data_IF_031638063278
#
_entry.id   IF_031638063278
#
_cell.length_a   1.000
_cell.length_b   1.000
_cell.length_c   1.000
_cell.angle_alpha   90.00
_cell.angle_beta   90.00
_cell.angle_gamma   90.00
#
_symmetry.space_group_name_H-M   'P 1'
#
loop_
_entity.id
_entity.type
_entity.pdbx_description
1 polymer ?
#
# COMPACT_ATOMS: atom_id res chain seq x y z
N UNK A 1 -11.55 -10.78 -25.69
CA UNK A 1 -12.00 -9.85 -24.71
C UNK A 1 -11.62 -7.84 -24.87
N UNK A 2 -12.05 -7.09 -23.88
CA UNK A 2 -12.36 -5.54 -24.37
C UNK A 2 -11.23 -5.21 -24.03
N UNK A 3 -10.52 -5.41 -23.20
CA UNK A 3 -8.97 -5.14 -22.75
C UNK A 3 -7.76 -6.04 -23.31
N UNK A 4 -7.33 -5.44 -23.69
CA UNK A 4 -5.92 -6.21 -23.97
C UNK A 4 -5.13 -6.97 -22.98
N UNK A 5 -5.49 -7.42 -22.13
CA UNK A 5 -4.73 -7.77 -20.58
C UNK A 5 -4.32 -9.08 -20.89
N UNK A 6 -3.20 -9.37 -20.68
CA UNK A 6 -1.97 -10.68 -21.18
C UNK A 6 -2.62 -11.58 -20.30
N UNK A 7 -2.76 -12.91 -20.91
CA UNK A 7 -2.96 -13.94 -21.23
C UNK A 7 -3.20 -14.40 -19.76
N UNK A 8 -1.71 -14.49 -19.44
CA UNK A 8 -0.76 -14.63 -18.28
C UNK A 8 -1.74 -14.39 -16.97
N UNK A 9 -2.59 -13.54 -16.88
CA UNK A 9 -3.27 -12.83 -15.61
C UNK A 9 -4.73 -13.50 -15.56
N UNK A 10 -5.17 -14.59 -16.51
CA UNK A 10 -6.50 -15.65 -16.88
C UNK A 10 -6.61 -16.06 -15.29
N UNK A 11 -7.07 -17.02 -14.31
CA UNK A 11 -8.91 -15.96 -15.03
C UNK A 11 -8.80 -14.66 -14.16
N UNK A 12 -8.17 -13.83 -13.61
CA UNK A 12 -8.57 -12.53 -13.22
C UNK A 12 -8.76 -11.61 -14.15
N UNK A 13 -8.26 -11.40 -14.94
CA UNK A 13 -8.48 -10.50 -15.96
C UNK A 13 -10.15 -10.81 -16.88
N UNK A 14 -10.87 -11.48 -16.19
CA UNK A 14 -12.02 -11.52 -16.28
C UNK A 14 -13.42 -11.42 -14.98
N UNK A 15 -12.55 -11.22 -14.06
CA UNK A 15 -13.10 -11.78 -12.73
C UNK A 15 -12.86 -10.36 -12.11
N UNK A 16 -14.08 -9.65 -11.40
CA UNK A 16 -14.57 -8.51 -10.78
C UNK A 16 -14.99 -8.72 -9.34
N UNK A 17 -14.80 -8.34 -8.27
CA UNK A 17 -15.43 -8.65 -7.01
C UNK A 17 -16.60 -7.91 -6.62
N UNK A 18 -17.52 -8.74 -5.88
CA UNK A 18 -19.21 -8.77 -5.93
C UNK A 18 -19.23 -7.67 -4.37
N UNK A 19 -18.08 -6.61 -4.51
CA UNK A 19 -17.95 -5.65 -3.20
C UNK A 19 -19.46 -4.91 -2.78
N UNK A 20 -20.19 -5.05 -1.62
CA UNK A 20 -21.05 -4.78 -1.17
C UNK A 20 -20.96 -5.20 0.19
N UNK A 21 -21.73 -4.00 1.04
CA UNK A 21 -21.39 -4.19 2.69
C UNK A 21 -21.87 -5.98 3.23
N UNK A 22 -22.73 -6.25 2.74
CA UNK A 22 -23.20 -7.58 3.07
C UNK A 22 -22.53 -8.64 2.68
N UNK A 23 -21.54 -8.39 1.45
CA UNK A 23 -20.18 -9.49 1.19
C UNK A 23 -19.20 -9.20 1.74
N UNK A 24 -19.20 -7.75 2.47
CA UNK A 24 -17.79 -7.53 3.45
C UNK A 24 -17.68 -7.93 4.47
N UNK A 25 -19.43 -7.90 5.05
CA UNK A 25 -19.51 -8.43 6.41
C UNK A 25 -19.48 -9.57 6.41
N UNK A 26 -19.85 -10.54 5.51
CA UNK A 26 -18.97 -12.00 5.30
C UNK A 26 -17.57 -12.43 4.94
N UNK A 27 -17.02 -11.50 3.77
CA UNK A 27 -15.73 -11.84 3.61
C UNK A 27 -14.53 -11.70 4.13
N UNK A 28 -15.08 -10.44 4.92
CA UNK A 28 -13.21 -9.66 5.96
C UNK A 28 -13.41 -10.71 6.69
N UNK A 29 -14.48 -11.20 7.91
CA UNK A 29 -13.44 -11.90 9.10
C UNK A 29 -12.96 -13.39 8.58
N UNK A 30 -13.45 -13.90 7.26
CA UNK A 30 -12.50 -15.32 7.13
C UNK A 30 -11.07 -14.70 6.12
N UNK A 31 -10.85 -13.57 6.24
CA UNK A 31 -9.54 -13.21 5.58
C UNK A 31 -8.33 -13.56 6.17
N UNK A 32 -7.97 -14.63 6.60
CA UNK A 32 -6.97 -14.47 7.44
C UNK A 32 -5.48 -14.67 6.73
N UNK A 33 -4.39 -14.31 7.52
CA UNK A 33 -2.98 -14.24 6.89
C UNK A 33 -3.03 -15.91 6.39
N UNK A 34 -1.85 -16.14 5.16
CA UNK A 34 -1.36 -17.40 4.62
C UNK A 34 -1.03 -18.56 5.46
N UNK A 35 -1.15 -19.81 5.91
CA UNK A 35 -0.58 -20.82 6.45
C UNK A 35 0.72 -20.87 6.60
N UNK A 36 1.41 -20.51 5.14
CA UNK A 36 2.52 -20.18 4.44
C UNK A 36 3.49 -19.31 5.22
N UNK A 37 3.12 -17.34 6.25
CA UNK A 37 3.26 -17.16 7.06
C UNK A 37 4.33 -17.62 7.77
N UNK A 38 3.43 -18.53 8.57
CA UNK A 38 3.74 -19.13 9.59
C UNK A 38 4.58 -20.11 9.66
N UNK A 39 4.60 -20.73 8.41
CA UNK A 39 5.57 -22.14 8.41
C UNK A 39 7.11 -21.96 7.60
N UNK A 40 7.65 -20.53 6.89
CA UNK A 40 8.16 -20.20 6.47
C UNK A 40 9.53 -19.90 7.49
N UNK A 41 10.45 -21.36 6.60
CA UNK A 41 11.61 -21.45 7.66
C UNK A 41 13.26 -20.17 7.86
N UNK A 42 12.63 -19.35 6.74
CA UNK A 42 13.67 -18.36 7.06
C UNK A 42 13.42 -17.31 7.04
N UNK A 43 12.09 -16.97 7.94
CA UNK A 43 11.52 -15.93 7.94
C UNK A 43 10.71 -16.00 9.92
N UNK A 44 11.10 -15.10 10.14
CA UNK A 44 10.52 -15.27 12.31
C UNK A 44 9.25 -14.17 11.98
N UNK A 45 8.32 -14.90 12.29
CA UNK A 45 6.99 -13.62 12.53
C UNK A 45 6.63 -13.95 13.88
N UNK A 46 6.57 -12.01 14.40
CA UNK A 46 6.10 -11.88 15.53
C UNK A 46 4.77 -11.27 15.38
N UNK A 47 3.94 -11.42 16.29
CA UNK A 47 2.83 -10.15 16.43
C UNK A 47 2.54 -9.44 17.40
N UNK A 48 2.57 -7.97 16.99
CA UNK A 48 2.52 -6.80 18.25
C UNK A 48 1.44 -6.45 18.43
N UNK A 49 0.67 -5.91 19.60
CA UNK A 49 -0.23 -4.96 19.85
C UNK A 49 0.27 -3.55 19.75
N UNK A 50 -0.01 -2.93 18.48
CA UNK A 50 -0.19 -1.43 18.82
C UNK A 50 -0.82 -0.81 18.98
N UNK A 51 -1.00 0.08 19.85
CA UNK A 51 -2.28 1.17 20.34
C UNK A 51 -2.38 2.56 19.89
N UNK A 52 -3.59 2.41 19.18
CA UNK A 52 -3.94 3.65 18.39
C UNK A 52 -3.92 4.74 19.18
N UNK A 53 -4.19 6.28 18.08
CA UNK A 53 -4.75 7.43 18.57
C UNK A 53 -6.03 7.52 19.73
N UNK A 54 -6.98 6.75 19.69
CA UNK A 54 -8.09 6.29 20.35
C UNK A 54 -7.86 5.55 21.53
N UNK A 55 -6.84 4.68 21.74
CA UNK A 55 -6.65 3.70 23.22
C UNK A 55 -7.00 2.06 22.24
N UNK A 56 -7.52 2.39 21.30
CA UNK A 56 -8.29 0.85 20.69
C UNK A 56 -6.71 -0.33 20.14
N UNK A 57 -6.41 -1.25 20.11
CA UNK A 57 -5.06 -1.75 19.52
C UNK A 57 -5.30 -2.36 18.27
N UNK A 58 -4.21 -2.57 17.34
CA UNK A 58 -4.35 -2.92 15.98
C UNK A 58 -3.41 -4.32 16.20
N UNK A 59 -3.16 -4.95 15.57
CA UNK A 59 -2.32 -6.48 15.11
C UNK A 59 -1.22 -5.78 14.10
N UNK A 60 -0.21 -5.91 14.40
CA UNK A 60 0.80 -5.74 13.50
C UNK A 60 1.94 -6.91 13.67
N UNK A 61 2.23 -7.55 12.17
CA UNK A 61 2.92 -8.65 12.12
C UNK A 61 4.53 -8.08 11.86
N UNK A 62 5.30 -8.20 12.35
CA UNK A 62 7.22 -7.80 12.07
C UNK A 62 7.28 -9.31 11.42
N UNK A 63 7.77 -9.64 10.12
CA UNK A 63 8.47 -10.39 9.31
C UNK A 63 10.10 -9.91 9.57
N UNK A 64 10.53 -11.20 9.90
CA UNK A 64 12.05 -10.84 10.64
C UNK A 64 13.15 -11.80 9.56
N UNK A 65 13.74 -11.86 8.77
CA UNK A 65 14.40 -13.06 8.05
C UNK A 65 15.62 -12.99 9.49
N UNK A 66 15.91 -14.31 9.79
CA UNK A 66 16.80 -15.21 10.27
C UNK A 66 17.92 -15.02 10.33
N UNK A 67 18.37 -14.76 8.89
CA UNK A 67 19.84 -14.33 8.09
C UNK A 67 20.45 -13.22 9.19
N UNK A 68 19.74 -12.20 9.63
CA UNK A 68 19.65 -10.72 9.99
C UNK A 68 19.92 -10.64 11.37
N UNK A 69 20.54 -10.71 12.06
CA UNK A 69 20.36 -10.65 13.81
C UNK A 69 20.81 -9.34 14.03
N UNK A 70 21.51 -8.65 13.39
CA UNK A 70 21.66 -6.80 13.77
C UNK A 70 20.35 -6.00 13.14
N UNK A 71 20.69 -4.98 13.72
CA UNK A 71 19.99 -3.89 13.11
C UNK A 71 19.79 -3.45 11.44
N UNK A 72 18.66 -3.54 11.44
CA UNK A 72 18.03 -3.42 9.64
C UNK A 72 17.52 -2.73 9.15
N UNK A 73 17.02 -2.05 7.54
CA UNK A 73 16.17 -1.05 7.55
C UNK A 73 14.96 -2.12 8.12
N UNK A 74 13.70 -1.26 7.83
CA UNK A 74 12.43 -1.86 7.81
C UNK A 74 11.67 -1.06 6.63
N UNK A 75 10.82 -1.71 6.47
CA UNK A 75 9.72 -1.32 5.04
C UNK A 75 8.26 -1.63 6.06
N UNK A 76 7.99 -0.25 6.41
CA UNK A 76 6.10 -0.33 6.81
C UNK A 76 5.48 -0.39 5.68
N UNK A 77 4.77 -1.55 5.92
CA UNK A 77 3.62 -2.12 4.42
C UNK A 77 2.67 -1.92 4.91
N UNK A 78 1.76 -1.28 4.47
CA UNK A 78 0.47 -1.23 3.57
C UNK A 78 -0.65 -1.85 3.37
N UNK A 79 -1.57 -2.62 3.35
CA UNK A 79 -2.27 -3.67 2.01
C UNK A 79 -3.18 -2.72 1.40
N UNK A 80 -3.40 -3.29 0.14
CA UNK A 80 -4.50 -2.59 -0.84
C UNK A 80 -6.10 -3.78 -0.17
N UNK A 81 -6.91 -2.81 -0.47
CA UNK A 81 -8.22 -3.50 -0.29
C UNK A 81 -9.15 -2.28 -0.14
N UNK A 82 -9.14 -0.84 -1.03
CA UNK A 82 -10.41 -0.10 -0.97
C UNK A 82 -10.44 0.80 0.39
N UNK A 83 -9.67 0.30 1.36
CA UNK A 83 -10.12 0.80 2.66
C UNK A 83 -11.18 -0.15 3.22
N UNK A 84 -12.03 -1.32 2.64
CA UNK A 84 -12.70 -2.29 3.22
C UNK A 84 -12.51 -3.45 3.32
N UNK A 85 -11.62 -4.39 2.45
CA UNK A 85 -11.17 -5.43 2.53
C UNK A 85 -9.36 -5.92 2.99
N UNK A 86 -9.99 -6.78 4.10
CA UNK A 86 -8.81 -6.96 4.70
C UNK A 86 -7.41 -7.88 3.96
N UNK A 87 -6.29 -8.07 4.20
CA UNK A 87 -5.28 -8.54 3.31
C UNK A 87 -5.41 -9.73 2.80
N UNK A 88 -5.56 -9.80 1.43
CA UNK A 88 -5.76 -10.97 0.55
C UNK A 88 -3.96 -11.89 0.88
N UNK A 89 -3.94 -13.31 0.82
CA UNK A 89 -2.27 -13.65 0.31
C UNK A 89 -1.46 -13.40 0.03
N UNK A 90 -1.51 -12.70 -1.12
CA UNK A 90 -0.72 -12.06 -1.99
C UNK A 90 0.05 -10.88 -1.40
N UNK A 91 -0.66 -10.27 -0.66
CA UNK A 91 0.07 -9.08 0.17
C UNK A 91 0.96 -9.71 0.85
N UNK A 92 0.87 -10.76 2.17
CA UNK A 92 1.53 -11.27 2.97
C UNK A 92 2.48 -12.19 2.29
N UNK A 93 2.56 -12.52 1.32
CA UNK A 93 3.47 -13.22 -0.03
C UNK A 93 4.66 -12.54 -0.54
N UNK A 94 3.81 -11.15 -0.57
CA UNK A 94 4.77 -9.94 -1.25
C UNK A 94 5.84 -9.19 -0.20
N UNK A 95 5.29 -9.10 0.91
CA UNK A 95 5.34 -8.96 2.16
C UNK A 95 6.85 -10.12 2.88
N UNK A 96 6.74 -11.51 2.39
CA UNK A 96 7.68 -12.29 2.79
C UNK A 96 8.83 -12.29 1.65
N UNK A 97 8.76 -11.68 0.56
CA UNK A 97 9.52 -11.78 -0.42
C UNK A 97 10.17 -10.46 -0.03
N UNK A 98 9.55 -9.36 0.06
CA UNK A 98 10.08 -8.03 0.40
C UNK A 98 11.34 -8.51 1.47
N UNK A 99 11.45 -8.84 2.54
CA UNK A 99 11.90 -9.40 4.03
C UNK A 99 13.04 -10.16 4.04
N UNK A 100 12.94 -10.97 2.65
CA UNK A 100 13.89 -11.96 2.81
C UNK A 100 14.81 -11.42 1.41
N UNK A 101 14.36 -11.05 0.22
CA UNK A 101 14.98 -10.35 -1.26
C UNK A 101 15.83 -8.90 -0.87
N UNK A 102 14.80 -8.34 -0.07
CA UNK A 102 15.64 -7.12 0.03
C UNK A 102 16.80 -7.45 1.58
N UNK A 103 16.83 -8.34 2.12
CA UNK A 103 16.89 -7.92 3.90
C UNK A 103 16.75 -7.22 4.58
N UNK A 104 15.71 -6.98 4.67
CA UNK A 104 14.46 -6.03 5.52
C UNK A 104 13.80 -6.54 6.36
N UNK A 105 13.16 -5.96 7.91
CA UNK A 105 12.59 -6.34 8.52
C UNK A 105 11.26 -5.63 7.57
N UNK A 106 9.99 -6.49 7.84
CA UNK A 106 8.80 -6.10 7.07
C UNK A 106 7.63 -6.12 8.34
N UNK A 107 7.19 -4.41 8.70
CA UNK A 107 6.08 -4.49 9.67
C UNK A 107 4.46 -4.44 9.13
N UNK A 108 3.96 -5.50 9.19
CA UNK A 108 3.20 -5.39 8.08
C UNK A 108 1.79 -4.83 9.29
N UNK A 109 0.91 -4.02 8.55
CA UNK A 109 -0.13 -3.63 10.03
C UNK A 109 -1.33 -3.89 9.20
N UNK A 110 -2.38 -4.44 10.15
CA UNK A 110 -3.70 -4.91 10.10
C UNK A 110 -4.40 -3.63 10.51
N UNK A 111 -4.69 -2.65 9.99
CA UNK A 111 -5.47 -1.20 10.33
C UNK A 111 -6.42 -1.87 10.69
N UNK A 112 -7.57 -1.13 11.07
CA UNK A 112 -9.23 -1.33 11.00
C UNK A 112 -9.84 -0.49 9.48
N UNK A 113 -10.98 -1.03 9.50
CA UNK A 113 -11.76 -1.35 8.00
C UNK A 113 -12.91 -0.41 8.00
N UNK A 114 -12.96 0.50 7.13
CA UNK A 114 -14.22 0.82 6.62
C UNK A 114 -14.82 -0.46 6.15
N UNK A 115 -16.89 -0.24 6.29
CA UNK A 115 -17.69 0.91 7.41
C UNK A 115 -17.30 0.93 8.78
N UNK A 116 -16.91 0.16 9.26
CA UNK A 116 -16.66 0.03 10.78
C UNK A 116 -15.95 0.83 11.43
N UNK A 117 -14.98 1.35 10.48
CA UNK A 117 -14.00 2.09 10.88
C UNK A 117 -13.49 3.10 10.13
N UNK A 118 -14.54 4.05 9.85
CA UNK A 118 -14.42 5.17 8.83
C UNK A 118 -12.67 6.02 8.83
N UNK A 119 -13.03 7.07 7.86
CA UNK A 119 -11.79 7.88 7.72
C UNK A 119 -12.22 8.61 9.37
N UNK A 120 -11.02 9.49 10.08
CA UNK A 120 -9.69 9.26 9.81
C UNK A 120 -8.83 7.59 10.20
N UNK A 121 -10.00 6.95 10.91
CA UNK A 121 -9.44 6.08 11.66
C UNK A 121 -8.13 5.00 11.10
N UNK A 122 -8.33 4.64 9.70
CA UNK A 122 -7.53 3.81 8.94
C UNK A 122 -5.98 4.83 8.37
N UNK A 123 -6.09 5.94 8.70
CA UNK A 123 -5.06 6.56 8.48
C UNK A 123 -4.44 6.38 9.80
N UNK A 124 -5.06 6.88 11.08
CA UNK A 124 -4.44 7.27 12.08
C UNK A 124 -4.00 5.50 12.76
N UNK A 125 -4.51 4.52 12.39
CA UNK A 125 -4.31 3.56 12.73
C UNK A 125 -2.47 3.40 12.06
N UNK A 126 -2.32 3.36 10.59
CA UNK A 126 -1.12 3.49 10.16
C UNK A 126 -0.09 4.38 10.62
N UNK A 127 -0.58 5.96 10.86
CA UNK A 127 0.36 6.01 11.69
C UNK A 127 1.04 6.08 13.03
N UNK A 128 0.04 5.66 13.60
CA UNK A 128 0.31 5.37 14.97
C UNK A 128 1.54 3.64 15.05
N UNK A 129 1.01 3.13 13.83
CA UNK A 129 1.97 2.14 13.75
C UNK A 129 3.32 2.59 13.42
N UNK A 130 3.43 3.39 12.54
CA UNK A 130 4.51 3.76 11.91
C UNK A 130 5.35 4.22 13.19
N UNK A 131 5.10 5.17 13.87
CA UNK A 131 5.49 5.97 14.91
C UNK A 131 6.08 4.64 15.76
N UNK A 132 5.09 3.79 16.16
CA UNK A 132 5.74 2.48 17.22
C UNK A 132 6.98 2.53 16.79
N UNK A 133 6.75 1.71 15.52
CA UNK A 133 7.95 1.00 14.51
C UNK A 133 9.53 1.94 14.97
N UNK A 134 9.25 3.13 14.79
CA UNK A 134 10.27 4.33 14.93
C UNK A 134 10.93 4.14 16.24
N UNK A 135 10.20 4.63 17.35
CA UNK A 135 9.92 4.59 18.83
C UNK A 135 10.57 2.98 19.58
N UNK A 136 10.59 2.36 18.94
CA UNK A 136 10.87 0.91 19.49
C UNK A 136 11.97 0.01 18.41
N UNK A 137 12.32 0.58 17.75
CA UNK A 137 13.36 0.45 16.86
C UNK A 137 14.63 0.20 17.21
N UNK A 138 15.05 0.08 18.44
CA UNK A 138 16.19 -0.15 19.05
C UNK A 138 15.33 -1.80 19.45
N UNK A 139 14.88 -2.43 20.00
CA UNK A 139 13.54 -3.51 20.84
C UNK A 139 13.77 -4.23 19.83
N UNK A 140 13.23 -3.55 18.09
CA UNK A 140 12.84 -4.22 16.90
C UNK A 140 14.07 -4.70 16.09
N UNK A 141 15.36 -4.39 16.99
CA UNK A 141 16.55 -4.52 16.07
C UNK A 141 16.01 -3.39 14.59
N UNK A 142 15.47 -2.43 14.49
CA UNK A 142 15.30 -2.17 13.49
C UNK A 142 15.94 -0.96 13.43
N UNK A 143 16.91 -0.36 12.36
CA UNK A 143 17.66 1.13 11.63
C UNK A 143 16.55 2.38 11.98
N UNK A 144 16.83 2.96 12.68
CA UNK A 144 15.84 4.16 12.78
C UNK A 144 15.68 5.04 11.19
N UNK A 145 17.00 5.19 11.19
CA UNK A 145 17.43 5.76 9.63
C UNK A 145 17.14 5.39 8.30
N UNK A 146 16.65 4.24 8.61
CA UNK A 146 16.55 2.77 7.53
C UNK A 146 14.97 2.51 7.24
N UNK A 147 14.27 3.81 7.81
CA UNK A 147 12.27 3.32 7.45
C UNK A 147 12.08 3.66 6.16
N UNK A 148 11.11 2.83 5.59
CA UNK A 148 10.96 2.70 4.41
C UNK A 148 9.35 2.76 4.68
N UNK A 149 8.61 3.35 3.37
CA UNK A 149 6.99 2.78 3.71
C UNK A 149 6.78 2.64 1.95
N UNK A 150 5.34 1.40 1.93
CA UNK A 150 4.77 1.49 1.05
C UNK A 150 3.69 0.75 1.05
N UNK A 151 2.84 0.45 -0.14
CA UNK A 151 1.57 -0.42 -0.05
C UNK A 151 0.81 -0.12 -1.10
N UNK A 152 0.19 -1.28 -1.55
CA UNK A 152 -0.45 -1.14 -2.72
C UNK A 152 -1.88 -0.57 -3.08
N UNK A 153 -2.23 -0.09 -3.82
CA UNK A 153 -3.82 0.65 -4.22
C UNK A 153 -3.85 1.65 -2.98
N UNK A 154 -5.03 1.02 -2.28
CA UNK A 154 -5.70 1.96 -0.74
C UNK A 154 -3.88 1.80 0.02
N UNK A 155 -3.37 0.81 -0.25
CA UNK A 155 -2.11 1.07 0.92
C UNK A 155 -1.39 2.19 0.59
N UNK A 156 -1.44 2.52 -0.56
CA UNK A 156 -0.71 3.28 -1.35
C UNK A 156 -1.16 4.95 -0.93
N UNK A 157 -2.40 5.17 -1.23
CA UNK A 157 -2.96 6.30 -0.15
C UNK A 157 -2.74 6.51 1.16
N UNK A 158 -2.50 5.11 1.82
CA UNK A 158 -2.46 5.58 3.55
C UNK A 158 -1.03 5.37 3.48
N UNK A 159 0.42 5.41 2.89
CA UNK A 159 1.69 5.48 2.89
C UNK A 159 2.06 6.85 2.60
N UNK A 160 1.38 7.58 1.32
CA UNK A 160 1.19 8.88 0.78
C UNK A 160 0.95 9.37 2.60
N UNK A 161 -0.35 9.26 2.81
CA UNK A 161 -1.10 10.05 4.03
C UNK A 161 -0.01 10.05 5.36
N UNK A 162 0.57 8.60 5.58
CA UNK A 162 1.25 8.62 6.67
C UNK A 162 2.85 9.91 7.06
N UNK A 163 3.39 9.94 5.28
CA UNK A 163 4.16 10.42 5.01
C UNK A 163 3.88 12.42 5.37
N UNK A 164 2.86 12.77 4.75
CA UNK A 164 2.21 14.20 5.14
C UNK A 164 1.77 13.97 6.44
N UNK A 165 1.01 13.16 7.17
CA UNK A 165 1.31 13.64 8.86
C UNK A 165 2.09 13.56 9.51
N UNK A 166 3.04 12.55 9.22
CA UNK A 166 4.41 12.89 9.87
C UNK A 166 4.87 14.36 9.72
N UNK A 167 4.82 14.84 8.57
CA UNK A 167 5.33 16.34 8.38
C UNK A 167 4.73 16.92 9.25
N UNK A 168 3.22 17.48 8.89
CA UNK A 168 2.36 18.37 9.40
C UNK A 168 2.31 18.09 11.23
N UNK A 169 3.02 16.84 11.79
CA UNK A 169 2.58 16.87 13.18
C UNK A 169 4.31 17.06 13.74
N UNK A 170 4.80 17.26 12.33
CA UNK A 170 6.55 17.35 13.37
C UNK A 170 7.17 16.21 13.55
N UNK A 171 6.64 14.97 12.95
CA UNK A 171 7.47 14.08 13.83
C UNK A 171 8.65 13.34 13.19
N UNK A 172 9.88 13.51 14.34
CA UNK A 172 11.15 13.27 13.78
C UNK A 172 11.13 12.10 12.69
N UNK A 173 11.15 10.90 12.50
CA UNK A 173 11.25 9.77 11.68
C UNK A 173 11.59 10.94 10.55
N UNK A 174 12.10 10.50 9.63
CA UNK A 174 12.38 10.64 8.04
C UNK A 174 12.19 9.56 7.37
N UNK A 175 10.95 9.06 6.49
CA UNK A 175 10.91 8.24 5.29
C UNK A 175 11.79 8.24 4.63
N UNK A 176 12.75 6.95 4.02
CA UNK A 176 13.45 7.15 2.88
C UNK A 176 13.29 6.99 1.60
N UNK A 177 11.65 6.45 1.75
CA UNK A 177 11.09 6.07 -0.14
C UNK A 177 9.63 6.07 0.25
N UNK A 178 9.07 6.10 -0.54
CA UNK A 178 7.61 5.41 -0.49
C UNK A 178 7.19 4.72 -1.65
N UNK A 179 6.99 3.39 -1.52
CA UNK A 179 6.70 2.21 -2.56
C UNK A 179 5.03 2.31 -2.82
N UNK A 180 4.90 2.88 -4.13
CA UNK A 180 3.27 2.81 -4.49
C UNK A 180 2.84 2.20 -5.73
N UNK A 181 2.63 0.87 -5.45
CA UNK A 181 2.21 0.30 -7.08
C UNK A 181 0.85 0.40 -6.84
N UNK A 182 0.27 0.69 -8.32
CA UNK A 182 -1.39 1.10 -8.82
C UNK A 182 -2.31 1.96 -7.61
N UNK A 183 -1.38 3.07 -7.36
CA UNK A 183 -1.87 3.67 -6.45
C UNK A 183 -3.46 4.67 -6.48
N UNK A 184 -3.80 4.19 -5.81
CA UNK A 184 -5.30 5.81 -5.42
C UNK A 184 -4.77 6.65 -4.80
N UNK A 185 -5.03 7.96 -5.36
CA UNK A 185 -4.12 9.25 -5.17
C UNK A 185 -5.11 10.59 -5.42
N UNK A 186 -7.03 10.20 -5.98
CA UNK A 186 -7.36 10.91 -6.43
C UNK A 186 -8.48 10.87 -5.92
N UNK A 187 -9.13 11.29 -5.02
CA UNK A 187 -10.59 11.00 -4.45
C UNK A 187 -11.86 11.60 -5.28
N UNK A 188 -11.19 12.48 -6.18
CA UNK A 188 -12.49 12.96 -7.17
C UNK A 188 -13.05 12.10 -8.02
N UNK A 189 -12.03 10.72 -8.29
CA UNK A 189 -13.10 9.59 -9.31
C UNK A 189 -13.17 10.05 -10.83
N UNK A 190 -12.26 11.21 -11.61
CA UNK A 190 -12.78 11.96 -12.44
C UNK A 190 -11.71 11.89 -13.32
N UNK A 191 -11.08 11.78 -13.64
CA UNK A 191 -9.14 11.53 -14.32
C UNK A 191 -10.00 10.74 -15.31
N UNK A 192 -8.93 10.85 -16.71
CA UNK A 192 -9.41 10.47 -18.29
C UNK A 192 -9.73 8.60 -17.64
N UNK A 193 -8.61 8.39 -16.90
CA UNK A 193 -8.58 6.46 -16.98
C UNK A 193 -9.62 6.35 -16.17
N UNK A 194 -10.56 6.78 -14.87
CA UNK A 194 -11.41 6.74 -14.53
C UNK A 194 -12.76 6.82 -15.60
N UNK A 195 -13.10 7.70 -16.44
CA UNK A 195 -14.29 7.64 -17.24
C UNK A 195 -13.73 6.57 -18.47
N UNK A 196 -12.30 6.36 -18.57
CA UNK A 196 -12.69 5.20 -19.53
C UNK A 196 -12.87 3.56 -18.78
N UNK A 197 -11.98 3.18 -17.72
CA UNK A 197 -12.07 1.96 -17.12
C UNK A 197 -12.94 1.92 -16.42
N UNK A 198 -14.56 1.76 -16.37
CA UNK A 198 -15.55 1.48 -15.80
C UNK A 198 -16.33 0.11 -15.32
N UNK A 199 -15.89 -0.71 -16.25
CA UNK A 199 -15.96 -2.00 -16.43
C UNK A 199 -14.35 -3.17 -16.32
N UNK A 200 -13.22 -2.60 -15.99
CA UNK A 200 -12.17 -3.35 -16.60
C UNK A 200 -11.79 -4.62 -14.83
N UNK A 201 -11.71 -5.23 -15.11
CA UNK A 201 -11.58 -6.78 -14.33
C UNK A 201 -11.08 -6.01 -13.06
N UNK A 202 -11.11 -6.93 -11.64
CA UNK A 202 -10.73 -7.13 -10.46
C UNK A 202 -10.76 -5.41 -9.74
N UNK A 203 -10.69 -3.92 -10.36
CA UNK A 203 -11.15 -2.93 -9.77
C UNK A 203 -11.27 -1.88 -11.10
N UNK A 204 -12.41 -0.87 -10.73
CA UNK A 204 -12.70 -0.01 -11.76
C UNK A 204 -13.82 0.72 -11.12
N UNK A 205 -13.97 2.00 -11.78
CA UNK A 205 -14.28 3.35 -11.23
C UNK A 205 -15.72 3.21 -10.86
N UNK A 206 -16.55 2.50 -11.58
CA UNK A 206 -17.64 1.87 -10.52
C UNK A 206 -17.43 1.23 -9.28
N UNK A 207 -16.55 0.42 -9.05
CA UNK A 207 -16.29 0.09 -7.41
C UNK A 207 -15.76 0.89 -6.80
N UNK A 208 -15.04 1.99 -6.90
CA UNK A 208 -14.32 3.26 -6.16
C UNK A 208 -15.90 3.78 -6.27
N UNK A 209 -16.54 4.25 -6.83
CA UNK A 209 -17.96 5.16 -6.42
C UNK A 209 -18.49 4.27 -5.49
N UNK A 210 -18.61 2.91 -5.64
CA UNK A 210 -19.19 2.07 -4.70
C UNK A 210 -19.10 2.13 -3.05
N UNK A 211 -17.54 2.04 -2.63
CA UNK A 211 -16.79 2.10 -1.48
C UNK A 211 -16.80 3.45 -0.81
N UNK A 212 -16.50 4.48 -1.46
CA UNK A 212 -16.73 5.69 -1.22
C UNK A 212 -17.58 6.67 0.12
N UNK A 213 -18.58 5.68 -0.38
CA UNK A 213 -19.54 5.79 1.19
C UNK A 213 -19.53 5.84 2.07
N UNK A 214 -18.79 4.56 2.30
CA UNK A 214 -18.34 3.35 3.37
C UNK A 214 -17.56 3.62 3.73
N UNK A 215 -16.56 4.88 2.93
CA UNK A 215 -14.97 5.47 4.08
C UNK A 215 -15.22 6.82 4.81
N UNK A 216 -16.46 7.48 4.56
CA UNK A 216 -17.08 8.72 5.20
C UNK A 216 -16.11 9.43 4.88
N UNK A 217 -15.49 9.77 4.08
CA UNK A 217 -14.46 11.17 4.01
C UNK A 217 -15.08 12.00 3.43
N UNK A 218 -14.73 13.11 4.38
CA UNK A 218 -15.41 14.48 4.51
C UNK A 218 -14.35 15.39 3.47
N UNK A 219 -14.45 16.15 2.57
CA UNK A 219 -13.57 16.71 1.39
C UNK A 219 -13.13 18.30 2.05
N UNK A 220 -14.52 17.98 3.40
CA UNK A 220 -14.27 19.95 4.08
C UNK A 220 -13.49 20.11 5.11
N UNK A 221 -12.86 19.01 5.32
CA UNK A 221 -11.96 18.69 6.50
C UNK A 221 -10.42 18.86 5.88
N UNK A 222 -9.07 19.29 6.88
CA UNK A 222 -8.36 19.64 6.67
C UNK A 222 -8.03 17.89 6.21
N UNK A 223 -8.20 16.93 7.29
CA UNK A 223 -7.72 15.81 6.64
C UNK A 223 -8.07 14.99 5.63
N UNK A 224 -8.72 16.00 4.92
CA UNK A 224 -9.00 14.87 3.46
C UNK A 224 -7.86 14.92 2.53
N UNK A 225 -6.57 16.05 2.71
CA UNK A 225 -5.92 15.62 1.73
C UNK A 225 -4.67 14.40 1.61
N UNK A 226 -4.96 13.91 2.73
CA UNK A 226 -3.92 12.67 3.23
C UNK A 226 -4.98 11.57 2.24
N UNK A 227 -6.57 11.32 2.36
CA UNK A 227 -7.35 10.32 1.29
C UNK A 227 -6.89 10.82 -0.26
N UNK A 228 -6.63 12.21 -0.75
CA UNK A 228 -6.47 13.05 -1.97
C UNK A 228 -5.22 13.59 -1.99
N UNK A 229 -3.97 12.85 -1.97
CA UNK A 229 -2.88 13.34 -1.80
C UNK A 229 -2.35 14.42 -3.13
N UNK A 230 -2.96 14.23 -4.26
CA UNK A 230 -2.66 14.61 -5.60
C UNK A 230 -3.21 16.12 -5.24
N UNK A 231 -4.20 16.31 -4.24
CA UNK A 231 -4.93 17.86 -4.61
C UNK A 231 -3.84 18.95 -3.67
N UNK A 232 -3.11 18.13 -2.86
CA UNK A 232 -1.98 19.40 -1.75
C UNK A 232 -1.27 20.19 -2.91
N UNK A 233 -1.02 21.07 -2.31
CA UNK A 233 -0.12 22.13 -2.57
C UNK A 233 1.41 22.35 -2.69
N UNK A 234 1.92 21.29 -1.69
CA UNK A 234 3.23 21.20 -1.64
C UNK A 234 3.65 19.77 -1.50
N UNK A 235 4.85 19.72 -2.31
CA UNK A 235 5.34 18.10 -2.44
C UNK A 235 6.75 17.68 -1.84
N UNK A 236 7.31 18.81 -1.60
CA UNK A 236 9.12 18.91 -2.00
C UNK A 236 9.71 18.62 -0.39
N UNK A 237 8.55 18.05 0.64
CA UNK A 237 9.15 17.57 1.80
C UNK A 237 8.62 15.70 2.04
N UNK A 238 7.86 15.65 0.35
CA UNK A 238 7.76 13.78 1.07
C UNK A 238 8.99 13.28 0.58
N UNK A 239 9.23 11.71 0.55
CA UNK A 239 10.32 11.14 0.13
C UNK A 239 9.92 10.88 -1.24
N UNK A 240 11.61 10.08 -1.65
CA UNK A 240 11.74 9.61 -3.12
C UNK A 240 10.77 8.38 -3.13
N UNK A 241 10.00 8.56 -4.44
CA UNK A 241 8.80 7.47 -4.68
C UNK A 241 9.32 7.01 -5.84
N UNK A 242 8.69 5.26 -5.69
CA UNK A 242 8.38 4.59 -6.40
C UNK A 242 7.26 4.01 -7.12
N UNK A 243 6.57 4.61 -8.25
CA UNK A 243 5.37 4.52 -8.81
C UNK A 243 5.44 3.20 -9.34
N UNK A 244 3.66 2.90 -9.20
CA UNK A 244 4.24 1.76 -10.41
C UNK A 244 2.65 1.36 -11.20
N UNK A 245 2.10 1.78 -12.45
CA UNK A 245 0.82 1.50 -12.63
C UNK A 245 0.38 0.62 -13.31
N UNK A 246 -0.93 0.44 -14.02
CA UNK A 246 -1.43 -0.66 -14.78
C UNK A 246 -1.98 -0.05 -15.85
N UNK A 247 -1.88 -1.05 -16.96
CA UNK A 247 -2.20 -0.20 -18.05
C UNK A 247 -3.65 -0.08 -18.46
N UNK A 248 -4.90 -0.76 -17.69
CA UNK A 248 -6.15 -1.21 -18.30
C UNK A 248 -6.88 -0.77 -16.87
N UNK A 249 -6.42 0.01 -15.75
CA UNK A 249 -6.68 0.29 -14.25
C UNK A 249 -7.50 1.79 -13.98
N UNK A 250 -7.88 2.15 -13.49
CA UNK A 250 -8.93 3.38 -13.57
C UNK A 250 -8.30 4.47 -12.23
N UNK A 251 -7.40 3.64 -11.97
CA UNK A 251 -6.27 4.62 -10.99
C UNK A 251 -5.07 4.85 -12.06
N UNK A 252 -5.17 4.47 -13.64
CA UNK A 252 -3.33 4.56 -14.03
C UNK A 252 -3.06 6.21 -13.85
N UNK A 253 -3.99 7.30 -14.14
CA UNK A 253 -3.86 8.49 -14.03
C UNK A 253 -3.68 9.40 -13.05
N UNK A 254 -3.98 8.56 -11.86
CA UNK A 254 -3.59 9.08 -10.40
C UNK A 254 -2.01 9.04 -10.19
N UNK A 255 -1.70 8.09 -10.76
CA UNK A 255 -0.01 7.63 -10.23
C UNK A 255 0.97 8.34 -11.31
N UNK A 256 0.41 8.76 -12.34
CA UNK A 256 0.81 9.89 -13.84
C UNK A 256 0.68 11.12 -12.93
N UNK A 257 -0.24 11.45 -12.51
CA UNK A 257 -0.63 12.85 -11.84
C UNK A 257 0.38 13.41 -10.67
N UNK A 258 0.66 12.00 -10.02
CA UNK A 258 1.57 12.12 -8.91
C UNK A 258 2.49 12.30 -9.18
N UNK A 259 3.37 11.10 -10.13
CA UNK A 259 4.17 11.38 -10.60
C UNK A 259 5.06 12.62 -10.89
N UNK A 260 4.33 13.47 -11.67
CA UNK A 260 4.52 14.56 -12.69
C UNK A 260 4.65 15.92 -10.83
N UNK A 261 3.76 16.17 -9.98
CA UNK A 261 3.79 16.48 -9.00
C UNK A 261 4.59 16.92 -8.32
N UNK A 262 5.62 15.64 -7.91
CA UNK A 262 6.89 15.38 -7.17
C UNK A 262 7.46 15.27 -7.96
N UNK A 263 7.51 15.39 -9.55
CA UNK A 263 9.05 15.71 -9.94
C UNK A 263 9.01 17.35 -10.06
N UNK A 264 7.88 17.72 -10.46
CA UNK A 264 8.19 19.42 -10.34
C UNK A 264 8.46 20.30 -8.89
N UNK A 265 8.15 19.25 -8.07
CA UNK A 265 8.55 19.79 -6.52
C UNK A 265 10.07 19.16 -6.16
N UNK A 266 10.73 18.81 -7.14
CA UNK A 266 12.07 18.48 -7.03
C UNK A 266 12.50 16.82 -6.04
N UNK A 267 11.17 16.31 -5.80
CA UNK A 267 11.35 14.70 -5.32
C UNK A 267 11.47 13.74 -6.67
N UNK A 268 12.68 12.90 -6.32
CA UNK A 268 12.85 11.72 -6.83
C UNK A 268 12.38 10.72 -7.37
N UNK A 269 11.78 10.39 -8.72
CA UNK A 269 10.17 9.75 -8.86
C UNK A 269 11.30 8.44 -9.88
N UNK A 270 11.04 7.26 -9.90
CA UNK A 270 10.64 6.23 -10.40
C UNK A 270 9.50 5.70 -10.79
N UNK A 271 9.45 6.30 -12.20
CA UNK A 271 8.13 5.78 -12.55
C UNK A 271 8.10 4.53 -13.29
N UNK A 272 6.90 3.49 -13.12
CA UNK A 272 6.71 2.37 -14.28
C UNK A 272 5.23 2.40 -14.32
N UNK A 273 5.71 2.25 -16.04
CA UNK A 273 4.37 2.26 -16.98
C UNK A 273 4.24 0.46 -17.03
N UNK A 274 3.29 -0.42 -16.56
CA UNK A 274 2.71 -1.80 -16.40
C UNK A 274 2.31 -2.19 -18.12
N UNK A 275 2.61 -2.42 -19.12
CA UNK A 275 1.81 -2.77 -19.98
C UNK A 275 1.03 -3.84 -19.90
N UNK A 276 -0.14 -4.12 -20.76
CA UNK A 276 -0.72 -5.09 -20.92
C UNK A 276 -1.66 -6.32 -19.04
N UNK A 277 -1.56 -4.92 -18.13
CA UNK A 277 -1.76 -5.09 -17.24
C UNK A 277 -3.42 -4.49 -16.74
N UNK A 278 -4.07 -5.19 -15.42
CA UNK A 278 -4.69 -4.80 -14.88
C UNK A 278 -5.01 -4.25 -13.77
N UNK A 279 -5.79 -3.53 -12.67
CA UNK A 279 -5.50 -3.24 -11.06
C UNK A 279 -5.04 -4.39 -10.44
N UNK A 280 -4.71 -4.88 -9.70
CA UNK A 280 -4.06 -5.78 -8.62
C UNK A 280 -3.58 -6.69 -9.26
N UNK A 281 -2.76 -6.87 -10.58
CA UNK A 281 -2.26 -7.82 -10.89
C UNK A 281 -0.99 -9.05 -10.28
N UNK A 282 -0.74 -8.09 -9.44
CA UNK A 282 0.36 -9.18 -8.94
C UNK A 282 -0.50 -10.17 -7.67
N UNK A 283 -1.63 -10.15 -7.45
CA UNK A 283 -2.22 -11.48 -7.45
C UNK A 283 -1.97 -12.46 -8.11
N UNK A 284 -1.64 -12.34 -9.77
CA UNK A 284 -1.37 -13.35 -10.26
C UNK A 284 -0.08 -13.40 -10.07
N UNK A 285 0.54 -14.28 -9.39
CA UNK A 285 1.86 -14.20 -8.27
C UNK A 285 3.17 -15.16 -9.30
N UNK A 286 2.93 -16.43 -10.24
CA UNK A 286 3.28 -17.14 -11.52
C UNK A 286 3.39 -15.99 -12.41
N UNK A 287 2.63 -15.04 -13.01
CA UNK A 287 2.58 -14.20 -13.83
C UNK A 287 4.17 -13.49 -14.54
N UNK A 288 4.62 -13.73 -15.60
CA UNK A 288 6.10 -13.06 -16.01
C UNK A 288 6.27 -11.46 -15.36
N UNK A 289 5.34 -10.85 -15.83
CA UNK A 289 5.22 -9.69 -15.81
C UNK A 289 4.74 -9.32 -13.73
N UNK A 290 4.13 -10.43 -13.37
CA UNK A 290 4.17 -9.86 -12.12
C UNK A 290 5.55 -10.28 -11.19
N UNK A 291 6.78 -10.69 -11.74
CA UNK A 291 7.83 -11.60 -11.14
C UNK A 291 8.88 -10.28 -11.78
N UNK A 292 8.87 -9.49 -12.88
CA UNK A 292 9.30 -8.32 -13.59
C UNK A 292 9.09 -7.16 -12.34
N UNK A 293 7.54 -7.11 -12.42
CA UNK A 293 7.41 -5.97 -11.28
C UNK A 293 7.88 -6.18 -9.99
N UNK A 294 7.64 -7.21 -9.25
CA UNK A 294 8.49 -7.54 -8.16
C UNK A 294 9.79 -7.11 -7.77
N UNK A 295 10.60 -7.48 -8.86
CA UNK A 295 11.89 -7.14 -9.10
C UNK A 295 12.35 -6.02 -9.01
N UNK A 296 11.38 -5.14 -9.74
CA UNK A 296 12.22 -3.63 -10.09
C UNK A 296 11.73 -2.97 -8.19
N UNK A 297 10.67 -3.46 -7.77
CA UNK A 297 10.11 -3.16 -6.30
C UNK A 297 10.99 -3.57 -5.25
N UNK A 298 11.73 -4.40 -5.39
CA UNK A 298 12.88 -5.06 -4.86
C UNK A 298 14.31 -4.50 -5.02
N UNK A 299 14.60 -4.18 -5.92
CA UNK A 299 15.96 -3.18 -6.73
C UNK A 299 15.68 -1.93 -6.37
N UNK A 300 14.47 -1.13 -5.97
CA UNK A 300 14.43 0.30 -5.71
C UNK A 300 14.66 0.18 -4.14
N UNK A 301 13.73 -0.59 -3.54
CA UNK A 301 14.22 -0.84 -2.19
C UNK A 301 15.90 -1.15 -1.52
N UNK A 302 16.02 -1.80 -2.07
CA UNK A 302 17.86 -2.55 -2.09
C UNK A 302 18.45 -1.08 -2.27
N UNK A 303 18.49 0.06 -3.45
CA UNK A 303 19.27 1.00 -3.55
C UNK A 303 18.67 1.79 -2.56
N UNK A 304 17.71 2.06 -1.76
CA UNK A 304 17.62 3.31 -0.57
C UNK A 304 17.89 3.09 0.56
N UNK A 305 18.21 1.40 0.87
CA UNK A 305 18.41 1.27 2.01
C UNK A 305 19.92 0.36 1.80
N UNK A 306 20.07 1.08 0.85
CA UNK A 306 22.13 0.93 0.96
C UNK A 306 22.45 -0.55 1.01
N UNK A 307 21.55 -0.96 -0.03
CA UNK A 307 22.25 -3.04 0.05
C UNK A 307 22.37 -3.27 -1.45
#
# INVERSE_FOLDING_TARGET
MKYKIKREFFPFSVFTPPISEKFLRFAVPHMNPPKELYKDRELKVTSHQVESYDGESIECLLLSPYAIEESSPCLIYLHGGGFVLAAADYHYLNAMRYAKEVGCRVLFVNYRLAPDHPHPIFFEDCYSATCWAYDNAERLNIDRSLIGIGGDSAGSTLSVGVCMMLHDRSHPLKLVFQMLPYPFLDARNNSASCKKFTDTPMWNSVLTDRISPMTRVDSSRPDYLYFSPVEAERFDYLPPAYIETAEFDCLHDDGILYAEKLRSAGVPVTLNETEGTMHGFDIVRRAKTTEEAILRRIAFMKEYFGK
#
